data_IF_444967828852
#
_entry.id   IF_444967828852
#
_cell.length_a   1.000
_cell.length_b   1.000
_cell.length_c   1.000
_cell.angle_alpha   90.00
_cell.angle_beta   90.00
_cell.angle_gamma   90.00
#
_symmetry.space_group_name_H-M   'P 1'
#
loop_
_entity.id
_entity.type
_entity.pdbx_description
1 polymer ?
#
# COMPACT_ATOMS: atom_id res chain seq x y z
N UNK A 1 -3.03 15.87 -11.64
CA UNK A 1 -4.68 16.13 -11.50
C UNK A 1 -5.20 16.75 -11.20
N UNK A 2 -6.18 17.31 -11.55
CA UNK A 2 -7.56 18.16 -10.70
C UNK A 2 -8.57 17.32 -10.64
N UNK A 3 -9.46 17.24 -9.51
CA UNK A 3 -10.46 16.59 -9.42
C UNK A 3 -11.21 17.61 -8.31
N UNK A 4 -12.71 17.38 -9.51
CA UNK A 4 -13.64 18.31 -9.20
C UNK A 4 -15.16 18.21 -9.26
N UNK A 5 -15.62 18.39 -8.55
CA UNK A 5 -17.34 18.31 -8.69
C UNK A 5 -18.08 19.47 -9.47
N UNK A 6 -19.10 18.76 -10.58
CA UNK A 6 -19.82 19.65 -11.51
C UNK A 6 -21.07 19.31 -11.39
N UNK A 7 -21.85 20.42 -10.86
CA UNK A 7 -23.18 20.09 -10.90
C UNK A 7 -23.97 20.69 -12.35
N UNK A 8 -23.70 20.37 -13.48
CA UNK A 8 -23.94 20.50 -14.68
C UNK A 8 -24.69 18.77 -15.24
N UNK A 9 -25.80 18.95 -16.39
CA UNK A 9 -26.26 17.99 -16.53
C UNK A 9 -25.05 17.76 -17.90
N UNK A 10 -25.30 16.17 -17.97
CA UNK A 10 -24.14 15.33 -19.20
C UNK A 10 -23.75 15.98 -20.70
N UNK A 11 -25.56 16.68 -20.90
CA UNK A 11 -25.06 17.45 -22.32
C UNK A 11 -24.76 18.94 -22.29
N UNK A 12 -24.44 19.46 -21.38
CA UNK A 12 -23.60 20.43 -21.14
C UNK A 12 -22.55 20.80 -20.64
N UNK A 13 -21.63 19.41 -20.01
CA UNK A 13 -20.17 19.43 -19.74
C UNK A 13 -19.52 19.60 -21.20
N UNK A 14 -19.09 20.54 -21.11
CA UNK A 14 -17.45 20.56 -22.21
C UNK A 14 -16.34 19.77 -21.53
N UNK A 15 -16.02 18.81 -22.29
CA UNK A 15 -15.22 17.79 -21.78
C UNK A 15 -14.78 17.43 -23.08
N UNK A 16 -13.40 16.46 -23.48
CA UNK A 16 -13.32 15.34 -24.10
C UNK A 16 -13.52 14.11 -24.79
N UNK A 17 -14.30 13.91 -22.94
CA UNK A 17 -14.71 12.21 -22.72
C UNK A 17 -16.08 12.49 -21.87
N UNK A 18 -17.10 12.23 -22.17
CA UNK A 18 -17.61 12.25 -21.07
C UNK A 18 -18.23 10.92 -20.55
N UNK A 19 -18.41 10.01 -19.49
CA UNK A 19 -18.37 8.70 -19.32
C UNK A 19 -20.04 8.82 -18.26
N UNK A 20 -19.83 7.44 -19.21
CA UNK A 20 -21.57 6.96 -18.17
C UNK A 20 -20.91 5.36 -17.95
N UNK A 21 -21.41 5.00 -16.91
CA UNK A 21 -21.26 3.20 -16.48
C UNK A 21 -22.76 2.76 -16.86
N UNK A 22 -22.28 1.55 -17.24
CA UNK A 22 -23.40 0.50 -17.40
C UNK A 22 -22.85 -0.46 -17.43
N UNK A 23 -24.07 -1.38 -16.19
CA UNK A 23 -23.48 -2.84 -16.09
C UNK A 23 -24.30 -3.67 -17.29
N UNK A 24 -23.97 -5.07 -17.44
CA UNK A 24 -24.67 -5.93 -17.95
C UNK A 24 -26.27 -5.98 -17.72
N UNK A 25 -26.66 -6.15 -17.01
CA UNK A 25 -28.66 -6.18 -16.55
C UNK A 25 -29.30 -4.84 -16.65
N UNK A 26 -28.34 -3.55 -16.84
CA UNK A 26 -28.74 -2.10 -17.57
C UNK A 26 -29.57 -1.78 -18.63
N UNK A 27 -30.58 -0.97 -18.42
CA UNK A 27 -31.11 -0.14 -19.30
C UNK A 27 -30.36 1.09 -20.12
N UNK A 28 -30.76 0.93 -21.17
CA UNK A 28 -30.00 2.76 -21.74
C UNK A 28 -30.19 3.64 -20.71
N UNK A 29 -29.41 4.13 -20.20
CA UNK A 29 -29.27 5.72 -19.48
C UNK A 29 -29.95 6.94 -19.78
N UNK A 30 -30.53 7.58 -19.38
CA UNK A 30 -31.50 8.29 -19.84
C UNK A 30 -30.82 9.22 -20.79
N UNK A 31 -30.10 9.74 -20.63
CA UNK A 31 -29.19 10.56 -21.82
C UNK A 31 -28.76 10.07 -22.71
N UNK A 32 -28.62 8.61 -22.87
CA UNK A 32 -28.26 7.49 -24.14
C UNK A 32 -29.05 6.92 -25.18
N UNK A 33 -28.83 7.24 -26.53
CA UNK A 33 -29.73 6.98 -27.09
C UNK A 33 -30.11 5.18 -27.24
N UNK A 34 -31.79 4.84 -26.56
CA UNK A 34 -31.94 3.83 -26.47
C UNK A 34 -31.78 2.45 -27.97
N UNK A 35 -31.92 3.25 -28.57
CA UNK A 35 -31.81 2.41 -29.95
C UNK A 35 -30.03 1.90 -30.45
N UNK A 36 -29.22 3.40 -29.89
CA UNK A 36 -27.59 2.93 -30.40
C UNK A 36 -27.33 1.55 -29.17
N UNK A 37 -27.83 2.16 -27.79
CA UNK A 37 -27.49 0.84 -27.16
C UNK A 37 -27.44 -0.88 -27.43
N UNK A 38 -29.08 -0.73 -27.65
CA UNK A 38 -29.55 -1.96 -27.98
C UNK A 38 -28.92 -2.57 -29.55
N UNK A 39 -28.59 -1.82 -30.10
CA UNK A 39 -28.00 -2.04 -31.74
C UNK A 39 -26.27 -2.48 -31.10
N UNK A 40 -25.59 -1.90 -30.23
CA UNK A 40 -24.39 -2.15 -29.98
C UNK A 40 -24.49 -3.66 -28.84
N UNK A 41 -25.41 -3.88 -28.34
CA UNK A 41 -25.65 -5.19 -27.67
C UNK A 41 -26.04 -6.43 -28.11
N UNK A 42 -26.85 -5.86 -29.49
CA UNK A 42 -27.15 -6.95 -30.21
C UNK A 42 -25.82 -7.16 -31.24
N UNK A 43 -25.32 -6.55 -31.52
CA UNK A 43 -23.62 -6.90 -31.93
C UNK A 43 -22.79 -7.63 -31.47
N UNK A 44 -22.71 -7.28 -30.20
CA UNK A 44 -21.84 -7.96 -29.26
C UNK A 44 -20.64 -6.81 -29.05
N UNK A 45 -20.75 -5.76 -29.42
CA UNK A 45 -19.74 -5.17 -29.23
C UNK A 45 -19.40 -4.25 -27.95
N UNK A 46 -20.84 -3.89 -27.09
CA UNK A 46 -20.73 -3.73 -26.08
C UNK A 46 -22.01 -4.44 -25.53
N UNK A 47 -21.60 -5.14 -24.25
CA UNK A 47 -22.31 -5.87 -23.55
C UNK A 47 -22.47 -5.62 -21.93
N UNK A 48 -22.30 -4.42 -21.89
CA UNK A 48 -21.63 -3.84 -20.12
C UNK A 48 -20.76 -4.52 -19.62
N UNK A 49 -19.74 -5.70 -19.83
CA UNK A 49 -18.64 -6.47 -19.05
C UNK A 49 -17.47 -5.98 -18.55
N UNK A 50 -16.76 -5.63 -17.57
CA UNK A 50 -16.37 -5.02 -17.26
C UNK A 50 -14.90 -4.92 -18.15
N UNK A 51 -14.56 -3.33 -18.00
CA UNK A 51 -13.42 -3.09 -19.17
C UNK A 51 -13.87 -2.55 -20.88
N UNK A 52 -14.96 -3.35 -21.07
CA UNK A 52 -15.80 -2.74 -22.50
C UNK A 52 -15.90 -1.31 -22.46
N UNK A 53 -15.43 -0.64 -23.79
CA UNK A 53 -15.86 0.79 -23.81
C UNK A 53 -16.38 0.87 -25.29
N UNK A 54 -17.90 1.58 -25.49
CA UNK A 54 -18.24 2.16 -26.38
C UNK A 54 -18.43 3.56 -26.55
N UNK A 55 -17.49 3.97 -27.70
CA UNK A 55 -17.19 5.10 -27.98
C UNK A 55 -17.82 5.71 -29.40
N UNK A 56 -18.65 7.33 -28.94
CA UNK A 56 -19.32 8.00 -29.92
C UNK A 56 -19.04 9.05 -30.10
N UNK A 57 -18.11 9.76 -31.18
CA UNK A 57 -17.74 11.01 -31.56
C UNK A 57 -18.43 12.44 -31.89
N UNK A 58 -17.91 13.16 -31.53
CA UNK A 58 -19.11 14.07 -31.60
C UNK A 58 -20.57 13.71 -31.47
N UNK A 59 -21.47 13.73 -30.61
CA UNK A 59 -22.33 13.51 -29.94
C UNK A 59 -23.30 13.95 -29.72
N UNK A 60 -24.47 14.25 -31.00
CA UNK A 60 -25.19 15.19 -30.76
C UNK A 60 -26.29 15.38 -29.42
N UNK A 61 -26.21 16.46 -29.53
CA UNK A 61 -26.73 17.16 -28.29
C UNK A 61 -25.76 16.84 -27.26
N UNK A 62 -24.48 16.81 -27.44
CA UNK A 62 -23.62 16.93 -26.16
C UNK A 62 -22.23 17.99 -26.61
N UNK A 63 -21.92 18.24 -25.26
CA UNK A 63 -21.06 19.53 -25.67
C UNK A 63 -19.44 18.73 -25.69
N UNK A 64 -19.92 17.77 -24.97
CA UNK A 64 -18.40 16.49 -24.43
C UNK A 64 -18.28 16.10 -26.44
N UNK A 65 -16.85 15.73 -26.59
CA UNK A 65 -15.96 15.85 -27.69
C UNK A 65 -16.46 14.09 -27.89
N UNK A 66 -16.45 13.31 -27.08
CA UNK A 66 -17.11 12.12 -26.93
C UNK A 66 -17.88 11.51 -25.99
N UNK A 67 -18.82 10.82 -26.20
CA UNK A 67 -19.80 9.92 -25.03
C UNK A 67 -18.77 8.58 -25.54
N UNK A 68 -19.25 8.23 -24.05
CA UNK A 68 -17.93 6.70 -23.60
C UNK A 68 -19.24 6.53 -22.43
N UNK A 69 -19.61 5.29 -23.33
CA UNK A 69 -20.06 4.03 -22.54
C UNK A 69 -19.01 2.96 -21.96
N UNK A 70 -19.24 2.64 -20.39
CA UNK A 70 -17.87 1.85 -20.05
C UNK A 70 -18.65 1.09 -18.95
N UNK A 71 -18.60 -0.63 -19.43
CA UNK A 71 -18.87 -1.90 -18.87
C UNK A 71 -18.55 -2.01 -17.64
N UNK A 72 -19.82 -1.75 -16.86
CA UNK A 72 -19.29 -2.05 -15.35
C UNK A 72 -19.17 -3.61 -14.62
N UNK A 73 -19.62 -4.62 -15.70
CA UNK A 73 -19.76 -5.83 -15.41
C UNK A 73 -21.24 -6.39 -14.70
N UNK A 74 -21.12 -7.08 -13.84
CA UNK A 74 -22.26 -7.57 -13.20
C UNK A 74 -22.05 -6.29 -11.77
N UNK A 75 -23.67 -5.92 -11.30
CA UNK A 75 -23.85 -4.84 -10.47
C UNK A 75 -23.27 -5.35 -9.03
N UNK A 76 -23.79 -6.65 -9.25
CA UNK A 76 -23.60 -7.54 -7.60
C UNK A 76 -21.94 -7.63 -7.36
N UNK A 77 -20.93 -7.60 -8.25
CA UNK A 77 -19.49 -7.27 -8.42
C UNK A 77 -18.56 -6.59 -9.20
N UNK A 78 -19.23 -5.17 -8.57
CA UNK A 78 -18.87 -3.93 -9.32
C UNK A 78 -17.58 -3.32 -8.30
N UNK A 79 -16.98 -2.84 -8.95
CA UNK A 79 -15.51 -2.03 -8.28
C UNK A 79 -15.59 -1.01 -8.72
N UNK A 80 -16.09 0.06 -8.61
CA UNK A 80 -16.07 0.99 -9.47
C UNK A 80 -14.60 1.53 -9.31
N UNK A 81 -13.92 1.43 -8.50
CA UNK A 81 -12.54 2.52 -8.28
C UNK A 81 -11.74 1.74 -9.15
N UNK A 82 -11.77 0.25 -9.69
CA UNK A 82 -11.11 -0.59 -10.69
C UNK A 82 -11.65 -0.28 -11.96
N UNK A 83 -12.81 0.02 -11.98
CA UNK A 83 -13.69 0.72 -13.80
C UNK A 83 -13.10 1.69 -14.18
N UNK A 84 -12.90 2.83 -13.23
CA UNK A 84 -12.74 4.18 -13.17
C UNK A 84 -11.13 4.23 -13.65
N UNK A 85 -10.62 3.33 -12.77
CA UNK A 85 -8.90 3.53 -13.41
C UNK A 85 -8.73 2.67 -14.75
N UNK A 86 -9.69 1.98 -15.10
CA UNK A 86 -8.66 1.46 -16.21
C UNK A 86 -9.90 2.27 -17.35
N UNK A 87 -10.90 2.74 -17.09
CA UNK A 87 -11.25 4.17 -17.76
C UNK A 87 -10.24 5.23 -18.29
N UNK A 88 -9.86 6.17 -17.37
CA UNK A 88 -8.61 6.78 -17.42
C UNK A 88 -7.60 6.41 -17.96
N UNK A 89 -7.26 5.10 -17.63
CA UNK A 89 -5.42 4.66 -18.39
C UNK A 89 -6.20 4.38 -19.95
N UNK A 90 -7.25 3.96 -20.25
CA UNK A 90 -7.61 3.68 -21.74
C UNK A 90 -7.77 4.72 -22.46
N UNK A 91 -8.66 6.07 -22.11
CA UNK A 91 -8.82 7.09 -22.59
C UNK A 91 -7.59 7.89 -22.54
N UNK A 92 -7.06 8.69 -21.37
CA UNK A 92 -5.47 9.36 -21.90
C UNK A 92 -4.73 8.66 -22.67
N UNK A 93 -4.51 7.36 -23.15
CA UNK A 93 -3.90 7.01 -23.96
C UNK A 93 -4.12 7.38 -25.33
N UNK A 94 -5.65 7.54 -25.33
CA UNK A 94 -6.29 8.16 -27.02
C UNK A 94 -5.80 9.63 -27.15
N UNK A 95 -5.35 10.31 -25.88
CA UNK A 95 -5.51 11.66 -25.93
C UNK A 95 -6.21 12.09 -25.19
N UNK A 96 -6.66 11.96 -24.41
CA UNK A 96 -8.03 12.34 -23.54
C UNK A 96 -7.18 13.22 -22.09
N UNK A 97 -7.55 14.56 -22.38
CA UNK A 97 -7.15 15.73 -21.31
C UNK A 97 -7.97 15.98 -20.59
N UNK A 98 -9.14 15.74 -20.68
CA UNK A 98 -10.47 16.14 -19.42
C UNK A 98 -11.31 15.05 -19.94
N UNK A 99 -11.62 14.39 -18.96
CA UNK A 99 -13.04 13.41 -18.49
C UNK A 99 -13.95 14.29 -17.24
N UNK A 100 -15.11 13.57 -17.72
CA UNK A 100 -16.26 14.20 -17.26
C UNK A 100 -16.97 12.37 -16.81
N UNK A 101 -17.32 12.16 -15.98
CA UNK A 101 -18.01 10.96 -14.96
C UNK A 101 -19.40 11.45 -14.68
N UNK A 102 -20.03 10.09 -14.50
CA UNK A 102 -21.60 10.81 -14.40
C UNK A 102 -21.60 9.64 -13.06
N UNK A 103 -21.59 9.95 -11.87
CA UNK A 103 -21.61 9.22 -10.54
C UNK A 103 -22.58 8.42 -10.23
N UNK A 104 -23.77 8.94 -10.80
CA UNK A 104 -25.19 8.83 -10.34
C UNK A 104 -25.81 7.73 -8.63
N UNK A 105 -25.76 6.62 -9.00
CA UNK A 105 -25.46 5.74 -7.44
C UNK A 105 -24.18 5.65 -6.67
N UNK A 106 -23.45 5.47 -7.68
CA UNK A 106 -21.55 5.08 -7.44
C UNK A 106 -21.23 5.50 -6.22
N UNK A 107 -20.26 4.93 -5.90
CA UNK A 107 -19.00 5.57 -4.35
C UNK A 107 -18.38 6.81 -5.10
N UNK A 108 -18.60 7.94 -4.75
CA UNK A 108 -17.89 9.29 -5.37
C UNK A 108 -16.42 9.23 -4.59
N UNK A 109 -15.79 8.77 -3.56
CA UNK A 109 -14.80 8.24 -3.08
C UNK A 109 -14.02 7.19 -3.89
N UNK A 110 -14.59 6.19 -4.39
CA UNK A 110 -14.45 5.21 -4.97
C UNK A 110 -13.96 5.57 -6.55
N UNK A 111 -14.78 6.66 -7.00
CA UNK A 111 -14.47 6.92 -8.39
C UNK A 111 -13.53 7.63 -8.45
N UNK A 112 -13.39 8.79 -7.37
CA UNK A 112 -12.17 9.55 -7.70
C UNK A 112 -10.61 9.16 -7.32
N UNK A 113 -10.52 7.67 -6.23
CA UNK A 113 -9.33 7.16 -6.02
C UNK A 113 -9.04 6.76 -7.28
N UNK A 114 -10.34 5.75 -7.43
CA UNK A 114 -9.51 5.26 -9.15
C UNK A 114 -9.04 6.10 -10.66
N UNK A 115 -9.86 7.11 -10.64
CA UNK A 115 -9.24 8.29 -11.46
C UNK A 115 -7.42 8.83 -11.27
N UNK A 116 -7.51 8.98 -9.83
CA UNK A 116 -6.13 9.23 -9.63
C UNK A 116 -5.12 7.84 -9.74
N UNK A 117 -5.26 7.08 -9.20
CA UNK A 117 -4.43 5.82 -8.72
C UNK A 117 -4.18 5.50 -10.59
N UNK A 118 -5.38 5.16 -11.15
CA UNK A 118 -5.68 5.02 -13.21
C UNK A 118 -4.44 6.14 -13.77
N UNK A 119 -4.01 7.81 -13.30
CA UNK A 119 -3.35 8.27 -14.10
C UNK A 119 -2.05 8.20 -13.34
N UNK A 120 -1.42 7.96 -12.55
CA UNK A 120 -0.24 7.63 -12.26
C UNK A 120 0.44 6.67 -13.02
N UNK A 121 1.32 7.27 -13.40
CA UNK A 121 2.67 6.09 -14.24
C UNK A 121 4.20 6.50 -13.25
N UNK A 122 4.80 5.56 -13.51
CA UNK A 122 6.16 5.19 -12.74
C UNK A 122 7.35 5.47 -13.85
N UNK A 123 7.15 6.78 -14.70
CA UNK A 123 8.36 7.25 -15.42
C UNK A 123 9.33 8.24 -14.86
N UNK A 124 9.32 8.46 -13.77
CA UNK A 124 9.86 9.92 -12.85
C UNK A 124 11.28 9.94 -13.74
N UNK A 125 11.90 9.00 -13.77
CA UNK A 125 13.70 8.55 -13.96
C UNK A 125 13.50 8.94 -15.86
N UNK A 126 12.45 8.87 -16.87
CA UNK A 126 12.46 8.88 -18.04
C UNK A 126 12.95 10.21 -18.13
N UNK A 127 14.05 10.41 -19.31
CA UNK A 127 14.13 11.27 -19.90
C UNK A 127 13.14 11.90 -21.01
N UNK A 128 12.27 11.27 -21.58
CA UNK A 128 10.92 11.70 -22.09
C UNK A 128 9.86 10.56 -21.61
N UNK A 129 9.24 11.37 -21.35
CA UNK A 129 7.70 11.05 -20.57
C UNK A 129 6.80 10.94 -21.92
N UNK A 130 6.67 9.65 -22.46
CA UNK A 130 5.73 9.46 -23.76
C UNK A 130 4.61 9.12 -22.83
N UNK A 131 3.96 8.65 -21.54
CA UNK A 131 3.09 8.63 -20.90
C UNK A 131 2.02 9.78 -20.60
N UNK A 132 0.76 9.62 -21.41
CA UNK A 132 0.11 10.54 -21.64
C UNK A 132 -0.71 10.35 -20.28
N UNK A 133 -1.42 11.83 -19.51
CA UNK A 133 -1.56 12.31 -18.34
C UNK A 133 -3.34 12.94 -18.52
N UNK A 134 -3.96 12.77 -17.65
CA UNK A 134 -5.31 13.39 -17.88
C UNK A 134 -4.81 14.38 -16.61
N UNK A 135 -5.72 15.41 -17.29
CA UNK A 135 -5.39 16.95 -16.69
C UNK A 135 -6.26 17.32 -15.30
N UNK A 136 -7.75 17.06 -16.00
CA UNK A 136 -8.72 17.35 -15.50
C UNK A 136 -9.87 15.91 -14.93
N UNK A 137 -10.15 15.40 -14.03
CA UNK A 137 -11.33 14.63 -13.80
C UNK A 137 -12.65 15.30 -13.00
N UNK A 138 -13.76 15.42 -14.09
CA UNK A 138 -14.95 16.28 -13.38
C UNK A 138 -15.73 15.10 -13.17
N UNK A 139 -16.09 15.09 -11.42
CA UNK A 139 -17.33 13.93 -11.22
C UNK A 139 -18.36 14.80 -11.36
N UNK A 140 -19.72 14.45 -12.34
CA UNK A 140 -20.88 15.25 -12.74
C UNK A 140 -21.52 14.53 -11.21
N UNK A 141 -21.84 15.14 -10.35
CA UNK A 141 -22.98 14.77 -8.92
C UNK A 141 -23.15 16.17 -7.86
N UNK A 142 -23.69 15.99 -7.30
CA UNK A 142 -24.51 16.96 -6.38
C UNK A 142 -23.18 17.15 -5.04
N UNK A 143 -23.22 18.43 -4.65
CA UNK A 143 -22.33 19.49 -3.74
C UNK A 143 -21.91 18.30 -2.56
N UNK A 144 -23.10 17.12 -2.34
CA UNK A 144 -22.95 16.46 -0.97
C UNK A 144 -22.06 14.85 -1.30
N UNK A 145 -21.40 15.27 -2.29
CA UNK A 145 -20.24 14.27 -2.49
C UNK A 145 -18.95 14.88 -2.55
N UNK A 146 -19.20 16.10 -1.93
CA UNK A 146 -17.35 16.68 -1.70
C UNK A 146 -16.83 16.20 -0.85
N UNK A 147 -17.14 15.65 0.73
CA UNK A 147 -16.42 15.16 1.39
C UNK A 147 -15.68 13.41 0.98
N UNK A 148 -16.66 13.28 0.10
CA UNK A 148 -16.33 11.45 -0.33
C UNK A 148 -15.52 12.04 -1.14
N UNK A 149 -15.71 12.28 -2.70
CA UNK A 149 -14.39 12.62 -3.48
C UNK A 149 -13.07 13.73 -2.84
N UNK A 150 -13.12 14.29 -1.54
CA UNK A 150 -12.14 14.76 -1.03
C UNK A 150 -11.20 13.82 -0.09
N UNK A 151 -11.51 12.81 0.50
CA UNK A 151 -11.18 11.49 0.96
C UNK A 151 -10.95 10.55 0.06
N UNK A 152 -11.28 10.18 -1.13
CA UNK A 152 -10.75 9.57 -2.24
C UNK A 152 -9.35 9.88 -2.40
N UNK A 153 -9.46 11.63 -3.07
CA UNK A 153 -8.62 11.90 -3.56
C UNK A 153 -7.47 12.27 -2.62
N UNK A 154 -7.40 12.35 -1.08
CA UNK A 154 -6.79 11.71 -0.42
C UNK A 154 -5.76 10.43 0.33
N UNK A 155 -6.63 10.05 -0.21
CA UNK A 155 -6.02 8.38 -0.09
C UNK A 155 -5.42 8.07 -1.04
N UNK A 156 -6.14 7.67 -2.79
CA UNK A 156 -5.12 7.57 -3.72
C UNK A 156 -4.07 8.50 -4.23
N UNK A 157 -3.79 9.95 -3.90
CA UNK A 157 -2.31 10.74 -3.52
C UNK A 157 -1.13 9.82 -2.39
N UNK A 158 -2.25 9.61 -1.72
CA UNK A 158 -1.20 8.96 -0.30
C UNK A 158 -0.91 7.37 -0.45
N UNK A 159 -1.61 6.68 -1.44
CA UNK A 159 -0.82 5.57 -2.39
C UNK A 159 0.02 5.65 -3.32
N UNK A 160 -0.71 6.52 -4.22
CA UNK A 160 0.63 6.93 -4.92
C UNK A 160 2.03 7.78 -4.66
N UNK A 161 2.30 8.31 -3.67
CA UNK A 161 3.49 8.34 -2.86
C UNK A 161 4.33 7.48 -2.45
N UNK A 162 3.25 6.76 -1.63
CA UNK A 162 4.32 5.16 -1.58
C UNK A 162 4.48 4.43 -2.62
N UNK A 163 3.56 4.24 -3.83
CA UNK A 163 4.47 3.89 -5.17
C UNK A 163 5.25 4.72 -5.84
N UNK A 164 5.70 5.98 -5.38
CA UNK A 164 6.86 6.91 -5.73
C UNK A 164 8.12 6.46 -5.11
N UNK A 165 7.93 6.46 -3.73
CA UNK A 165 9.13 5.70 -2.92
C UNK A 165 9.37 4.24 -2.92
N UNK A 166 8.54 3.49 -3.45
CA UNK A 166 8.70 1.93 -4.15
C UNK A 166 9.22 1.62 -5.15
N UNK A 167 8.97 2.56 -6.02
CA UNK A 167 9.70 2.88 -7.23
C UNK A 167 11.08 3.30 -7.16
N UNK A 168 11.15 4.14 -6.35
CA UNK A 168 12.74 4.61 -6.68
C UNK A 168 13.78 3.56 -6.62
N UNK A 169 14.78 3.72 -7.15
CA UNK A 169 15.96 2.55 -7.17
C UNK A 169 17.26 3.00 -6.00
N UNK A 170 17.47 1.74 -5.54
CA UNK A 170 18.11 2.40 -4.05
C UNK A 170 19.71 3.25 -4.26
N UNK A 171 19.84 3.06 -5.44
CA UNK A 171 20.90 4.12 -5.66
C UNK A 171 20.50 5.82 -5.42
N UNK A 172 19.04 5.68 -5.16
CA UNK A 172 18.50 7.32 -4.89
C UNK A 172 18.02 7.18 -3.74
N UNK A 173 17.21 5.95 -3.74
CA UNK A 173 16.75 5.36 -1.95
C UNK A 173 17.21 5.05 -0.97
N UNK A 174 18.43 5.46 -0.55
CA UNK A 174 18.97 5.14 0.53
C UNK A 174 18.23 5.31 1.98
N UNK A 175 18.64 4.56 2.47
CA UNK A 175 18.13 4.96 4.10
C UNK A 175 17.73 6.36 4.85
N UNK A 176 18.99 7.17 4.86
CA UNK A 176 19.17 7.98 4.48
C UNK A 176 18.04 9.22 4.23
N UNK A 177 17.96 8.74 2.81
CA UNK A 177 17.17 9.67 1.98
C UNK A 177 15.77 8.98 2.30
N UNK A 178 15.38 7.73 2.25
CA UNK A 178 13.92 7.78 2.90
C UNK A 178 13.75 8.34 4.38
N UNK A 179 14.71 7.97 5.36
CA UNK A 179 14.28 9.30 6.18
C UNK A 179 14.53 10.91 6.00
N UNK A 180 14.63 11.48 4.88
CA UNK A 180 14.78 12.70 4.44
C UNK A 180 13.42 12.82 4.02
N UNK A 181 12.83 11.66 3.50
CA UNK A 181 11.51 12.04 2.92
C UNK A 181 10.62 11.59 3.53
N UNK A 182 10.14 10.91 4.78
CA UNK A 182 9.61 11.09 5.55
C UNK A 182 9.25 12.48 6.26
N UNK A 183 10.93 12.88 6.82
CA UNK A 183 10.60 13.87 7.31
C UNK A 183 10.34 15.13 6.94
N UNK A 184 10.14 15.09 5.40
CA UNK A 184 9.52 16.39 3.93
C UNK A 184 8.17 16.43 4.49
N UNK A 185 7.33 14.75 3.88
CA UNK A 185 5.97 14.60 4.48
C UNK A 185 5.44 14.76 5.65
N UNK A 186 6.30 14.48 6.63
CA UNK A 186 5.39 14.83 7.98
C UNK A 186 5.67 16.39 8.33
N UNK A 187 6.76 17.36 7.49
CA UNK A 187 6.39 18.93 7.49
C UNK A 187 5.17 19.27 6.83
N UNK A 188 5.02 18.99 5.79
CA UNK A 188 4.12 19.15 4.94
C UNK A 188 2.44 19.00 5.16
N UNK A 189 2.77 17.70 6.04
CA UNK A 189 1.33 17.11 6.96
C UNK A 189 0.94 17.48 8.47
N UNK A 190 1.91 18.54 8.47
CA UNK A 190 1.92 18.94 10.15
C UNK A 190 1.55 18.08 11.43
N UNK A 191 2.71 16.76 10.97
CA UNK A 191 3.35 15.46 11.93
C UNK A 191 4.82 16.10 12.53
N UNK A 192 4.66 15.26 13.54
CA UNK A 192 5.72 15.14 14.45
C UNK A 192 6.98 14.36 13.43
N UNK A 193 8.07 14.07 13.38
CA UNK A 193 8.71 13.05 13.17
C UNK A 193 10.32 13.49 13.30
N UNK A 194 10.25 12.38 14.48
CA UNK A 194 11.56 11.93 15.03
C UNK A 194 12.74 10.88 14.15
N UNK A 195 14.07 10.93 13.80
CA UNK A 195 14.79 10.12 13.43
C UNK A 195 16.19 9.32 14.78
N UNK A 196 16.06 8.12 14.95
CA UNK A 196 17.05 7.95 15.06
C UNK A 196 18.05 7.28 14.01
N UNK A 197 19.37 7.79 14.80
CA UNK A 197 20.86 7.38 14.00
C UNK A 197 21.11 6.37 14.82
N UNK A 198 22.11 6.09 14.25
CA UNK A 198 22.96 4.50 14.22
C UNK A 198 23.09 4.68 15.92
N UNK A 199 24.03 5.48 16.02
CA UNK A 199 24.51 5.70 17.74
C UNK A 199 23.33 5.66 18.55
N UNK A 200 22.05 6.57 18.63
CA UNK A 200 21.13 6.26 19.41
C UNK A 200 20.88 4.91 19.43
N UNK A 201 20.47 4.58 18.57
CA UNK A 201 20.00 3.05 18.15
C UNK A 201 21.23 2.20 18.96
N UNK A 202 22.03 2.41 19.13
CA UNK A 202 23.25 1.57 19.40
C UNK A 202 23.34 1.34 21.17
N UNK A 203 22.92 2.89 21.93
CA UNK A 203 22.19 3.23 23.05
C UNK A 203 21.24 2.71 23.55
N UNK A 204 19.95 2.65 22.79
CA UNK A 204 19.27 1.92 23.11
C UNK A 204 19.27 0.12 22.89
N UNK A 205 20.22 -0.23 22.71
CA UNK A 205 20.58 -1.37 22.29
C UNK A 205 19.77 -2.02 21.44
N UNK A 206 19.66 -1.86 20.50
CA UNK A 206 19.02 -2.15 18.50
C UNK A 206 19.82 -3.21 18.28
N UNK A 207 19.99 -4.19 18.66
CA UNK A 207 21.39 -4.78 18.45
C UNK A 207 20.88 -5.74 16.70
N UNK A 208 19.62 -6.16 17.00
CA UNK A 208 19.26 -6.91 15.95
C UNK A 208 18.80 -6.33 15.00
N UNK A 209 18.38 -4.64 14.77
CA UNK A 209 18.41 -3.82 13.64
C UNK A 209 19.57 -3.24 12.92
N UNK A 210 20.76 -3.42 14.37
CA UNK A 210 22.05 -2.65 13.33
C UNK A 210 22.68 -3.54 12.99
N UNK A 211 22.48 -5.43 13.70
CA UNK A 211 23.14 -6.38 13.01
C UNK A 211 23.03 -6.62 11.54
N UNK A 212 21.51 -6.03 11.31
CA UNK A 212 21.90 -6.43 9.75
C UNK A 212 22.42 -4.63 8.99
N UNK A 213 22.16 -3.97 9.22
CA UNK A 213 22.62 -2.72 9.23
C UNK A 213 24.22 -2.86 8.90
N UNK A 214 24.65 -3.64 9.20
CA UNK A 214 26.69 -3.75 9.52
C UNK A 214 27.20 -4.24 8.15
N UNK A 215 26.33 -4.81 6.96
CA UNK A 215 27.05 -5.53 5.56
C UNK A 215 26.92 -4.41 4.73
N UNK A 216 26.11 -2.81 5.08
CA UNK A 216 26.19 -1.44 4.15
C UNK A 216 27.51 -0.71 4.25
N UNK A 217 27.25 0.27 3.73
CA UNK A 217 28.30 1.55 3.86
C UNK A 217 27.07 3.27 4.28
N UNK A 218 25.59 2.36 3.77
CA UNK A 218 24.48 3.53 4.12
C UNK A 218 24.18 2.90 6.02
N UNK A 219 24.29 4.58 6.51
CA UNK A 219 24.43 4.24 8.01
C UNK A 219 22.52 3.64 8.12
N UNK A 220 22.38 3.32 9.20
CA UNK A 220 20.83 2.72 9.62
C UNK A 220 20.13 4.27 10.17
N UNK A 221 18.67 4.28 10.42
CA UNK A 221 17.87 4.62 10.91
C UNK A 221 16.73 4.18 11.34
N UNK A 222 16.13 4.62 12.50
CA UNK A 222 14.52 4.79 12.82
C UNK A 222 13.88 5.52 12.87
N UNK A 223 12.86 5.93 11.72
CA UNK A 223 12.04 6.74 11.30
C UNK A 223 10.38 6.35 12.44
N UNK A 224 10.74 7.93 12.93
CA UNK A 224 9.07 7.66 13.73
C UNK A 224 8.41 8.66 13.74
N UNK A 225 7.29 8.65 13.02
CA UNK A 225 6.34 9.58 13.07
C UNK A 225 5.30 9.11 13.91
N UNK A 226 4.55 10.62 14.30
CA UNK A 226 3.34 10.92 15.19
C UNK A 226 2.52 11.69 14.58
N UNK A 227 1.33 10.97 14.58
CA UNK A 227 -0.18 11.74 14.55
C UNK A 227 -1.00 11.74 15.88
N UNK A 228 -1.28 13.22 16.48
CA UNK A 228 -1.87 13.33 17.48
C UNK A 228 -3.07 13.69 17.31
N UNK A 229 -4.24 13.48 17.68
CA UNK A 229 -5.42 13.95 17.47
C UNK A 229 -5.88 15.27 18.54
N UNK A 230 -6.77 16.02 17.70
CA UNK A 230 -7.10 17.32 18.44
C UNK A 230 -8.29 17.04 19.95
N UNK A 231 -9.11 15.78 19.63
CA UNK A 231 -9.55 15.27 20.48
C UNK A 231 -9.61 13.64 20.32
N UNK A 232 -8.79 12.93 21.57
CA UNK A 232 -9.08 12.02 21.38
C UNK A 232 -10.40 11.00 21.92
N UNK A 233 -10.97 9.61 21.23
CA UNK A 233 -12.01 9.32 21.69
C UNK A 233 -11.99 8.19 23.07
N UNK A 234 -10.79 7.70 22.64
CA UNK A 234 -10.41 6.53 23.59
C UNK A 234 -8.73 6.95 24.00
N UNK A 235 -8.47 5.97 24.90
CA UNK A 235 -6.96 6.03 25.50
C UNK A 235 -6.19 5.28 24.56
N UNK A 236 -6.57 4.55 23.84
CA UNK A 236 -5.95 3.72 22.54
C UNK A 236 -4.90 4.29 21.85
N UNK A 237 -3.61 3.60 21.70
CA UNK A 237 -2.55 4.45 21.04
C UNK A 237 -2.20 3.43 19.67
N UNK A 238 -2.86 3.07 18.27
CA UNK A 238 -2.25 2.60 17.33
C UNK A 238 -0.62 2.66 16.72
N UNK A 239 0.07 1.47 16.88
CA UNK A 239 1.01 1.34 16.32
C UNK A 239 1.17 1.20 14.98
N UNK A 240 1.45 1.19 13.94
CA UNK A 240 2.25 1.13 12.43
C UNK A 240 3.48 1.09 12.33
N UNK A 241 3.66 -0.39 12.13
CA UNK A 241 4.94 -0.79 11.97
C UNK A 241 6.03 -0.67 10.33
N UNK A 242 6.60 -0.82 9.79
CA UNK A 242 6.53 -0.98 8.16
C UNK A 242 8.09 -1.25 7.78
N UNK A 243 8.39 -2.37 7.56
CA UNK A 243 9.62 -3.34 6.82
C UNK A 243 10.56 -2.02 6.03
N UNK A 244 11.85 -1.20 5.93
CA UNK A 244 12.14 -0.79 5.32
C UNK A 244 13.79 -1.11 4.87
N UNK A 245 13.63 -2.37 4.58
CA UNK A 245 14.87 -2.73 3.87
C UNK A 245 14.74 -1.66 2.44
N UNK A 246 15.77 -0.34 2.24
CA UNK A 246 16.17 -0.46 0.54
C UNK A 246 16.26 -0.74 -0.61
N UNK A 247 16.88 -2.30 0.08
CA UNK A 247 17.77 -2.89 -0.86
C UNK A 247 18.07 -4.20 -0.21
N UNK A 248 17.54 -4.98 -0.64
CA UNK A 248 17.79 -7.02 0.30
C UNK A 248 18.44 -7.92 -0.72
N UNK A 249 20.58 -8.06 -0.36
CA UNK A 249 20.76 -8.48 -1.06
C UNK A 249 20.69 -10.10 -0.84
N UNK A 250 20.10 -10.22 0.22
CA UNK A 250 19.98 -11.33 1.19
C UNK A 250 21.52 -11.09 1.91
N UNK A 251 22.50 -9.94 2.43
CA UNK A 251 23.53 -10.29 3.16
C UNK A 251 24.43 -11.64 2.81
N UNK A 252 25.39 -12.32 3.71
CA UNK A 252 26.23 -13.38 3.35
C UNK A 252 25.60 -14.96 3.02
N UNK A 253 23.90 -14.68 2.86
CA UNK A 253 23.07 -15.43 2.62
C UNK A 253 22.54 -15.12 1.13
N UNK A 254 23.39 -14.64 0.20
CA UNK A 254 23.28 -14.53 -0.66
C UNK A 254 21.72 -14.78 -1.80
N UNK A 255 20.62 -13.81 -2.30
CA UNK A 255 20.24 -14.05 -3.49
C UNK A 255 20.86 -14.30 -4.86
N UNK A 256 19.85 -15.18 -5.03
CA UNK A 256 20.34 -15.38 -6.57
C UNK A 256 20.25 -14.34 -7.11
N UNK A 257 20.34 -13.94 -8.61
CA UNK A 257 20.88 -12.94 -9.10
C UNK A 257 19.63 -12.24 -10.15
N UNK A 258 19.01 -13.26 -10.39
CA UNK A 258 17.79 -13.81 -11.00
C UNK A 258 16.70 -12.65 -10.03
N UNK A 259 15.97 -11.88 -10.77
CA UNK A 259 14.91 -10.76 -9.62
C UNK A 259 15.57 -9.68 -8.85
N UNK A 260 16.59 -10.39 -8.30
CA UNK A 260 17.35 -9.40 -7.44
C UNK A 260 17.40 -7.77 -7.82
N UNK A 261 16.82 -7.46 -8.52
CA UNK A 261 16.71 -5.77 -9.26
C UNK A 261 15.32 -5.84 -8.62
N UNK A 262 14.23 -6.12 -8.23
CA UNK A 262 13.37 -5.85 -7.80
C UNK A 262 13.72 -5.97 -6.09
N UNK A 263 14.57 -5.96 -5.55
CA UNK A 263 14.99 -5.92 -3.99
C UNK A 263 14.77 -4.27 -3.74
N UNK A 264 14.62 -3.60 -4.65
CA UNK A 264 14.10 -2.09 -4.21
C UNK A 264 13.16 -1.96 -3.61
N UNK A 265 11.98 -2.96 -3.84
CA UNK A 265 10.80 -3.14 -2.95
C UNK A 265 10.44 -3.49 -1.64
N UNK A 266 11.40 -3.55 -1.46
CA UNK A 266 12.01 -4.51 -0.11
C UNK A 266 11.44 -3.62 1.03
N UNK A 267 11.13 -2.30 0.72
CA UNK A 267 10.98 -1.16 2.09
C UNK A 267 9.48 -0.87 1.67
N UNK A 268 8.86 -1.81 0.95
CA UNK A 268 7.33 -1.63 0.30
C UNK A 268 6.33 -1.18 1.85
N UNK A 269 6.93 -2.17 3.00
CA UNK A 269 6.03 -2.12 4.28
C UNK A 269 6.24 -0.56 4.83
N UNK A 270 7.38 -0.01 4.82
CA UNK A 270 7.59 1.27 5.44
C UNK A 270 7.00 1.98 4.34
N UNK A 271 7.26 2.32 2.98
CA UNK A 271 6.36 3.09 2.40
C UNK A 271 4.84 3.11 2.79
N UNK A 272 4.53 2.15 2.96
CA UNK A 272 3.06 1.92 3.09
C UNK A 272 2.49 2.56 4.20
N UNK A 273 3.24 2.46 5.31
CA UNK A 273 2.81 2.79 7.01
C UNK A 273 3.31 4.66 6.67
N UNK A 274 4.35 5.11 6.20
CA UNK A 274 4.30 6.61 5.78
C UNK A 274 3.36 7.22 4.82
N UNK A 275 2.72 6.31 3.50
CA UNK A 275 1.28 7.15 2.64
C UNK A 275 0.52 7.21 3.74
N UNK A 276 0.55 5.52 4.52
CA UNK A 276 -0.88 6.06 5.28
C UNK A 276 -0.96 7.09 6.53
N UNK A 277 0.21 7.58 7.06
CA UNK A 277 0.62 8.66 8.19
C UNK A 277 -0.18 10.26 7.17
N UNK A 278 0.38 10.04 5.94
CA UNK A 278 0.19 11.18 4.96
C UNK A 278 -1.50 11.47 4.92
N UNK A 279 -2.21 10.49 4.91
CA UNK A 279 -3.32 10.02 4.89
C UNK A 279 -4.23 10.56 5.97
N UNK A 280 -3.74 9.90 7.02
CA UNK A 280 -4.22 10.01 8.74
C UNK A 280 -4.12 11.74 8.34
N UNK A 281 -3.15 12.15 8.98
CA UNK A 281 -3.12 13.82 9.18
C UNK A 281 -3.88 14.38 8.25
N UNK A 282 -4.38 14.20 6.91
CA UNK A 282 -4.93 15.00 6.33
C UNK A 282 -6.67 14.54 6.82
N UNK A 283 -7.01 13.09 7.15
CA UNK A 283 -8.50 12.92 7.07
C UNK A 283 -8.42 12.96 8.83
N UNK A 284 -7.94 13.44 9.51
CA UNK A 284 -7.80 13.77 11.50
C UNK A 284 -8.62 12.67 11.60
N UNK A 285 -8.58 11.14 11.78
CA UNK A 285 -9.09 10.35 12.90
C UNK A 285 -8.99 10.46 14.10
N UNK A 286 -9.71 10.27 15.15
CA UNK A 286 -9.84 10.80 16.45
C UNK A 286 -8.92 9.62 17.64
N UNK A 287 -7.70 8.94 17.12
CA UNK A 287 -7.07 7.86 17.23
C UNK A 287 -5.61 8.62 17.52
N UNK A 288 -4.59 8.25 18.38
CA UNK A 288 -3.50 8.40 18.21
C UNK A 288 -2.20 7.52 17.41
N UNK A 289 -1.62 7.99 16.72
CA UNK A 289 -1.30 6.96 15.47
C UNK A 289 0.47 7.38 15.67
N UNK A 290 0.99 5.97 15.74
CA UNK A 290 2.58 5.90 15.96
C UNK A 290 3.03 5.54 14.69
N UNK A 291 3.94 5.89 13.76
CA UNK A 291 4.34 5.19 12.74
C UNK A 291 5.84 5.03 13.02
N UNK A 292 6.80 3.63 12.65
CA UNK A 292 8.03 3.58 13.26
C UNK A 292 8.50 2.73 11.40
N UNK A 293 9.36 2.91 10.80
CA UNK A 293 9.67 2.56 9.87
C UNK A 293 11.69 2.33 10.08
N UNK A 294 12.07 0.94 9.92
CA UNK A 294 13.55 0.77 10.54
C UNK A 294 13.65 0.57 8.87
N UNK A 295 14.70 1.53 8.59
CA UNK A 295 15.51 2.23 7.22
C UNK A 295 16.82 1.36 7.58
N UNK A 296 17.24 0.62 6.27
CA UNK A 296 18.01 -0.35 6.64
C UNK A 296 18.89 -0.70 4.87
N UNK A 297 19.77 -0.76 4.74
CA UNK A 297 20.49 -2.23 3.31
C UNK A 297 20.95 -3.14 3.87
N UNK A 298 20.79 -4.42 3.35
CA UNK A 298 20.67 -5.76 3.72
C UNK A 298 21.53 -5.97 2.62
N UNK A 299 23.32 -5.51 3.03
CA UNK A 299 23.96 -5.86 2.14
C UNK A 299 25.58 -6.91 2.36
N UNK A 300 26.37 -6.47 1.76
CA UNK A 300 27.63 -7.49 1.79
C UNK A 300 28.93 -6.66 2.39
N UNK A 301 29.81 -6.89 3.37
CA UNK A 301 30.77 -6.13 2.94
C UNK A 301 31.65 -6.59 4.14
N UNK A 302 33.29 -6.42 4.62
CA UNK A 302 34.02 -7.44 5.41
C UNK A 302 33.86 -7.06 6.90
N UNK A 303 32.45 -6.42 7.18
CA UNK A 303 32.15 -6.48 8.77
C UNK A 303 30.32 -6.77 9.09
N UNK A 304 29.72 -7.53 7.47
CA UNK A 304 28.70 -8.08 7.44
C UNK A 304 28.63 -8.84 8.42
N UNK A 305 26.73 -8.96 9.02
CA UNK A 305 26.71 -10.37 9.95
C UNK A 305 26.41 -11.74 9.03
N UNK A 306 26.61 -12.89 10.10
CA UNK A 306 26.90 -13.76 9.41
C UNK A 306 26.22 -15.09 10.07
N UNK A 307 25.86 -15.89 8.91
CA UNK A 307 24.70 -16.93 9.50
C UNK A 307 25.94 -17.95 11.04
N UNK A 308 25.08 -18.26 11.91
CA UNK A 308 25.74 -18.80 13.54
C UNK A 308 26.43 -17.31 14.83
N UNK A 309 26.24 -15.84 13.90
CA UNK A 309 26.14 -15.01 14.79
C UNK A 309 24.80 -14.54 15.91
N UNK A 310 25.53 -14.57 16.97
CA UNK A 310 24.32 -14.08 17.83
C UNK A 310 24.15 -12.56 18.16
N UNK A 311 23.06 -11.73 17.83
CA UNK A 311 22.53 -11.00 18.04
C UNK A 311 21.82 -10.30 19.47
N UNK A 312 21.69 -9.11 20.26
CA UNK A 312 20.53 -9.34 21.35
C UNK A 312 19.55 -7.74 20.71
N UNK A 313 18.33 -8.48 20.84
CA UNK A 313 17.35 -7.24 20.50
C UNK A 313 17.04 -5.92 21.47
N UNK A 314 16.39 -5.03 21.13
CA UNK A 314 15.94 -4.49 22.09
C UNK A 314 15.16 -5.05 23.50
N UNK A 315 14.77 -5.61 23.30
CA UNK A 315 13.70 -6.85 24.00
C UNK A 315 14.77 -7.49 25.19
N UNK A 316 15.87 -7.10 24.57
CA UNK A 316 16.92 -8.27 25.90
C UNK A 316 16.82 -9.85 25.49
N UNK A 317 15.96 -10.17 24.09
CA UNK A 317 16.29 -11.34 23.56
C UNK A 317 17.57 -11.57 23.01
N UNK A 318 18.06 -12.52 22.96
CA UNK A 318 19.28 -13.18 22.14
C UNK A 318 18.77 -13.64 20.84
N UNK A 319 18.97 -13.73 19.95
CA UNK A 319 18.72 -14.31 18.65
C UNK A 319 19.93 -15.02 17.94
N UNK A 320 19.47 -16.24 17.55
CA UNK A 320 21.03 -16.84 16.49
C UNK A 320 20.18 -16.70 15.20
N UNK A 321 21.05 -16.04 14.24
CA UNK A 321 20.83 -15.51 12.64
C UNK A 321 21.70 -16.74 12.31
N UNK A 322 20.66 -17.28 11.44
CA UNK A 322 20.42 -18.72 10.80
C UNK A 322 20.95 -18.83 9.45
N UNK A 323 20.20 -17.52 9.00
CA UNK A 323 19.85 -16.46 7.56
C UNK A 323 19.97 -15.50 7.48
N UNK A 324 20.76 -14.53 7.36
CA UNK A 324 20.88 -13.26 6.98
C UNK A 324 19.55 -12.95 5.88
N UNK A 325 19.09 -13.30 5.09
CA UNK A 325 18.06 -13.21 4.23
C UNK A 325 16.77 -13.21 4.79
N UNK A 326 17.06 -13.32 6.18
CA UNK A 326 15.78 -13.04 7.01
C UNK A 326 16.11 -12.31 8.14
N UNK A 327 16.27 -11.03 7.43
CA UNK A 327 16.74 -9.72 7.85
C UNK A 327 15.14 -8.70 8.57
N UNK A 328 14.35 -8.32 7.28
CA UNK A 328 13.07 -8.27 7.65
C UNK A 328 12.90 -7.98 9.19
N UNK A 329 12.56 -9.43 9.71
CA UNK A 329 12.14 -9.83 11.05
C UNK A 329 13.22 -9.35 11.67
N UNK A 330 14.22 -9.02 12.21
CA UNK A 330 15.69 -8.59 12.49
C UNK A 330 15.16 -6.95 12.43
N UNK A 331 14.77 -6.57 11.79
CA UNK A 331 14.88 -5.09 12.36
C UNK A 331 13.49 -4.99 12.52
N UNK A 332 12.72 -5.71 11.94
CA UNK A 332 10.76 -5.42 12.76
C UNK A 332 10.96 -5.67 13.79
N UNK A 333 11.65 -6.43 14.88
CA UNK A 333 11.43 -6.87 16.25
C UNK A 333 11.89 -6.16 17.22
N UNK A 334 12.84 -5.30 16.99
CA UNK A 334 13.29 -3.91 17.75
C UNK A 334 12.63 -2.80 17.81
N UNK A 335 11.93 -2.32 16.21
CA UNK A 335 10.72 -1.62 16.31
C UNK A 335 9.28 -2.00 16.96
N UNK A 336 8.92 -3.43 17.04
CA UNK A 336 7.56 -3.55 17.57
C UNK A 336 7.94 -3.70 19.28
N UNK A 337 9.30 -3.57 19.72
CA UNK A 337 9.38 -3.61 20.83
C UNK A 337 9.52 -1.97 21.13
N UNK A 338 10.22 -1.59 20.26
CA UNK A 338 10.24 0.09 20.96
C UNK A 338 8.98 0.96 19.96
N UNK A 339 7.94 0.30 19.74
CA UNK A 339 6.72 1.22 19.39
C UNK A 339 6.14 0.97 21.19
N UNK A 340 6.04 -0.58 21.39
CA UNK A 340 5.18 -0.72 22.71
C UNK A 340 5.63 0.15 23.85
N UNK A 341 7.30 0.52 23.61
CA UNK A 341 7.73 1.53 25.33
C UNK A 341 7.60 2.84 24.36
N UNK A 342 7.05 3.35 23.63
CA UNK A 342 6.17 5.06 22.85
C UNK A 342 4.98 4.70 23.46
N UNK A 343 4.44 3.96 24.29
CA UNK A 343 3.16 3.66 24.71
C UNK A 343 1.80 3.25 23.49
N UNK A 344 2.46 2.74 22.13
CA UNK A 344 1.94 2.13 21.50
C UNK A 344 0.58 0.63 21.80
N UNK A 345 -0.65 0.88 22.29
CA UNK A 345 -1.69 -0.39 22.66
C UNK A 345 -1.93 -1.25 21.37
N UNK A 346 -2.04 -0.86 20.49
CA UNK A 346 -2.50 -1.86 19.13
C UNK A 346 -1.57 -1.84 18.18
N UNK A 347 -0.99 -2.95 17.43
CA UNK A 347 -0.27 -2.89 16.34
C UNK A 347 -0.63 -3.52 15.20
N UNK A 348 0.12 -2.98 14.43
CA UNK A 348 -0.03 -3.59 12.86
C UNK A 348 1.25 -2.90 12.02
N UNK A 349 1.67 -4.19 11.63
CA UNK A 349 2.84 -4.37 10.29
C UNK A 349 2.82 -4.74 9.52
N UNK A 350 3.65 -4.23 8.40
CA UNK A 350 3.39 -4.43 6.96
C UNK A 350 5.11 -4.84 6.67
N UNK A 351 5.33 -6.18 6.26
CA UNK A 351 6.06 -6.21 5.08
C UNK A 351 6.45 -6.78 4.33
N UNK A 352 7.11 -6.95 3.20
CA UNK A 352 7.80 -8.10 2.35
C UNK A 352 8.67 -8.97 2.77
N UNK A 353 8.36 -9.82 3.67
CA UNK A 353 8.73 -10.23 4.40
C UNK A 353 9.52 -12.09 4.21
N UNK A 354 8.19 -12.43 3.20
CA UNK A 354 8.68 -14.47 3.02
C UNK A 354 8.35 -14.60 1.16
N UNK A 355 9.24 -15.23 0.75
CA UNK A 355 8.81 -15.45 -0.12
C UNK A 355 7.58 -16.74 -0.36
N UNK A 356 7.78 -17.43 0.81
CA UNK A 356 6.51 -18.76 1.32
C UNK A 356 5.19 -18.30 1.52
N UNK A 357 5.04 -16.88 1.48
CA UNK A 357 3.75 -16.22 1.39
C UNK A 357 3.17 -16.34 0.47
N UNK A 358 4.19 -15.95 -0.68
CA UNK A 358 3.97 -15.67 -2.30
C UNK A 358 4.02 -17.16 -2.81
N UNK A 359 4.38 -18.29 -2.36
CA UNK A 359 4.29 -19.48 -2.61
C UNK A 359 2.68 -19.89 -2.01
N UNK A 360 1.96 -19.66 -0.96
CA UNK A 360 1.00 -19.89 -0.26
C UNK A 360 -0.18 -19.36 -1.28
N UNK A 361 -0.31 -17.47 -1.19
CA UNK A 361 -1.31 -16.93 -1.72
C UNK A 361 -1.20 -16.06 -2.96
N UNK A 362 -0.12 -16.82 -3.74
CA UNK A 362 0.12 -15.68 -5.11
C UNK A 362 0.30 -14.16 -4.73
N UNK A 363 -0.32 -13.77 -6.37
CA UNK A 363 -0.18 -12.15 -5.69
C UNK A 363 -1.44 -11.79 -5.93
N UNK A 364 -2.42 -12.19 -4.75
CA UNK A 364 -3.81 -11.99 -5.20
C UNK A 364 -3.97 -11.23 -3.44
N UNK A 365 -3.64 -12.25 -2.66
CA UNK A 365 -4.13 -12.31 -0.89
C UNK A 365 -2.64 -11.54 -0.35
N UNK A 366 -3.47 -10.60 0.74
CA UNK A 366 -1.76 -10.09 1.59
C UNK A 366 -2.42 -11.37 2.88
N UNK A 367 -0.63 -12.17 3.33
CA UNK A 367 -1.10 -12.91 4.05
C UNK A 367 -1.27 -12.42 6.16
N UNK A 368 -2.52 -12.53 6.26
CA UNK A 368 -2.33 -11.63 7.82
C UNK A 368 -2.11 -12.84 8.79
N UNK A 369 -1.69 -12.60 9.93
CA UNK A 369 -1.35 -13.44 11.19
C UNK A 369 -1.50 -12.53 12.47
N UNK A 370 -2.19 -12.96 13.61
CA UNK A 370 -2.29 -12.00 14.49
C UNK A 370 -2.39 -12.77 15.64
N UNK A 371 -2.34 -12.25 17.31
CA UNK A 371 -2.57 -12.91 18.46
C UNK A 371 -3.87 -12.37 18.72
N UNK A 372 -4.44 -11.60 18.36
CA UNK A 372 -5.47 -11.41 18.87
C UNK A 372 -6.88 -11.21 17.61
N UNK A 373 -7.85 -12.00 17.61
CA UNK A 373 -9.05 -12.22 16.55
C UNK A 373 -9.73 -10.49 16.53
N UNK A 374 -10.18 -10.25 17.95
CA UNK A 374 -10.46 -8.65 17.53
C UNK A 374 -9.77 -7.72 17.15
N UNK A 375 -8.23 -7.67 16.87
CA UNK A 375 -7.66 -6.87 16.20
C UNK A 375 -7.70 -7.16 14.83
N UNK A 376 -7.46 -8.09 14.46
CA UNK A 376 -7.67 -9.27 13.43
C UNK A 376 -9.10 -8.29 12.64
N UNK A 377 -9.86 -8.78 13.49
CA UNK A 377 -11.21 -8.50 12.56
C UNK A 377 -11.71 -6.86 12.08
N UNK A 378 -11.03 -6.14 13.00
CA UNK A 378 -11.02 -4.70 12.56
C UNK A 378 -10.78 -4.67 11.43
N UNK A 379 -8.63 -5.15 11.23
CA UNK A 379 -7.74 -4.62 10.22
C UNK A 379 -8.71 -5.78 8.85
N UNK A 380 -9.45 -6.77 8.88
CA UNK A 380 -10.11 -7.40 8.14
C UNK A 380 -11.44 -6.67 7.01
N UNK A 381 -11.98 -5.63 8.03
CA UNK A 381 -12.48 -5.46 7.95
C UNK A 381 -12.15 -3.54 7.33
N UNK A 382 -11.69 -3.11 7.83
CA UNK A 382 -11.05 -2.21 6.98
C UNK A 382 -10.19 -2.48 5.40
N UNK A 383 -9.64 -3.41 5.62
CA UNK A 383 -8.99 -4.00 4.21
C UNK A 383 -10.24 -4.80 3.61
N UNK A 384 -11.44 -4.70 3.62
CA UNK A 384 -12.63 -5.47 2.42
C UNK A 384 -13.25 -3.84 2.12
N UNK A 385 -13.60 -2.99 3.14
CA UNK A 385 -13.92 -1.74 2.43
C UNK A 385 -13.23 -1.02 1.66
N UNK A 386 -11.64 -1.06 1.82
CA UNK A 386 -10.72 -0.86 0.81
C UNK A 386 -10.27 -1.55 -0.28
N UNK A 387 -10.85 -3.04 -0.77
CA UNK A 387 -11.13 -3.65 -2.04
C UNK A 387 -9.66 -4.14 -1.91
N UNK A 388 -9.33 -4.56 -0.74
CA UNK A 388 -7.42 -5.08 -0.52
C UNK A 388 -7.66 -6.44 -0.19
N UNK A 389 -7.29 -7.51 -1.06
CA UNK A 389 -7.83 -8.90 -0.20
C UNK A 389 -6.63 -9.33 0.46
N UNK A 390 -7.10 -9.94 2.10
CA UNK A 390 -6.37 -10.33 2.94
C UNK A 390 -7.15 -12.10 3.19
N UNK A 391 -5.96 -12.69 3.39
CA UNK A 391 -6.22 -13.78 4.21
C UNK A 391 -5.54 -14.45 5.09
N UNK A 392 -6.33 -14.63 6.22
CA UNK A 392 -5.72 -14.72 7.72
C UNK A 392 -5.28 -16.25 7.16
N UNK A 393 -3.52 -16.35 7.88
CA UNK A 393 -3.04 -17.71 8.47
C UNK A 393 -3.19 -17.83 9.73
N UNK A 394 -2.74 -19.49 9.62
CA UNK A 394 -2.85 -19.89 10.87
C UNK A 394 -1.62 -19.61 11.69
N UNK A 395 -1.73 -19.07 13.20
CA UNK A 395 -0.78 -19.60 14.26
C UNK A 395 -0.60 -20.08 15.40
N UNK A 396 -0.79 -21.31 15.58
CA UNK A 396 -0.49 -22.49 16.04
C UNK A 396 0.68 -22.11 16.92
N UNK A 397 0.45 -22.81 18.15
CA UNK A 397 1.35 -22.60 19.10
C UNK A 397 3.35 -23.63 18.48
N UNK A 398 2.65 -24.58 18.04
CA UNK A 398 3.39 -26.16 17.53
C UNK A 398 4.63 -25.19 16.34
N UNK A 399 4.06 -24.14 15.60
CA UNK A 399 5.41 -23.67 14.78
C UNK A 399 6.15 -22.73 15.44
N UNK A 400 6.50 -22.09 17.11
CA UNK A 400 6.96 -21.49 17.76
C UNK A 400 8.41 -22.51 18.08
N UNK A 401 8.12 -24.01 18.30
CA UNK A 401 9.44 -25.02 18.26
C UNK A 401 10.07 -25.26 17.02
N UNK A 402 9.61 -24.51 16.39
CA UNK A 402 10.56 -24.47 14.83
C UNK A 402 11.85 -23.19 15.19
N UNK A 403 11.17 -22.07 15.99
CA UNK A 403 12.48 -21.45 15.68
C UNK A 403 12.95 -21.29 17.33
N UNK A 404 13.72 -22.72 17.65
CA UNK A 404 14.27 -23.25 19.07
C UNK A 404 16.12 -22.92 19.17
N UNK A 405 16.53 -22.07 19.20
CA UNK A 405 18.22 -22.22 19.21
C UNK A 405 18.78 -22.99 20.67
N UNK A 406 19.54 -23.62 20.25
CA UNK A 406 20.72 -24.35 21.82
C UNK A 406 21.75 -23.24 21.83
N UNK A 407 21.64 -22.18 21.52
CA UNK A 407 22.69 -21.37 21.17
C UNK A 407 22.14 -19.53 21.79
N UNK A 408 20.43 -19.47 22.10
CA UNK A 408 20.16 -18.45 21.56
C UNK A 408 18.98 -18.74 22.79
N UNK A 409 18.13 -17.39 22.81
CA UNK A 409 16.70 -17.51 23.43
C UNK A 409 15.75 -18.25 22.11
N UNK A 410 16.38 -17.38 20.55
CA UNK A 410 15.45 -18.08 19.66
C UNK A 410 16.65 -17.50 18.06
N UNK A 411 15.69 -18.96 17.21
CA UNK A 411 16.85 -18.36 15.70
C UNK A 411 15.70 -17.90 15.37
N UNK A 412 16.21 -16.94 14.08
CA UNK A 412 15.66 -16.04 13.44
C UNK A 412 14.56 -16.89 12.29
N UNK A 413 15.45 -18.30 11.77
CA UNK A 413 14.28 -19.12 11.12
C UNK A 413 13.87 -20.13 11.61
N UNK A 414 12.97 -20.97 10.99
CA UNK A 414 12.05 -22.32 11.26
C UNK A 414 12.38 -23.42 10.41
N UNK A 415 13.10 -23.05 9.38
CA UNK A 415 13.92 -24.09 8.66
C UNK A 415 13.08 -23.56 7.15
N UNK A 416 12.61 -24.81 5.83
CA UNK A 416 11.68 -24.57 5.04
C UNK A 416 10.01 -24.79 5.04
N UNK A 417 9.61 -25.58 5.84
CA UNK A 417 8.30 -25.59 6.10
C UNK A 417 7.64 -24.61 6.34
N UNK A 418 6.28 -23.99 6.33
CA UNK A 418 5.84 -23.07 7.01
C UNK A 418 6.76 -21.70 7.48
N UNK A 419 7.34 -21.45 6.47
CA UNK A 419 8.10 -20.09 6.51
C UNK A 419 7.83 -19.03 6.73
N UNK A 420 6.66 -18.42 6.09
CA UNK A 420 5.62 -17.70 6.68
C UNK A 420 4.93 -17.57 8.07
N UNK A 421 4.95 -18.65 8.33
CA UNK A 421 4.02 -18.93 9.68
C UNK A 421 5.44 -18.54 10.80
N UNK A 422 6.27 -19.24 10.44
CA UNK A 422 7.12 -18.83 11.17
C UNK A 422 7.70 -17.66 11.45
N UNK A 423 8.02 -16.96 10.40
CA UNK A 423 8.16 -15.44 9.79
C UNK A 423 7.26 -14.18 11.03
N UNK A 424 6.23 -15.38 11.22
CA UNK A 424 4.87 -14.26 11.72
C UNK A 424 5.32 -14.66 13.14
N UNK A 425 5.46 -16.03 13.98
CA UNK A 425 5.96 -16.26 15.02
C UNK A 425 6.98 -15.88 15.80
N UNK A 426 8.23 -15.39 15.01
CA UNK A 426 8.85 -14.62 15.42
C UNK A 426 8.46 -13.11 15.60
N UNK A 427 8.10 -12.59 14.99
CA UNK A 427 7.76 -11.43 15.49
C UNK A 427 6.56 -11.50 16.36
N UNK A 428 5.64 -12.58 16.77
CA UNK A 428 4.77 -12.40 18.01
C UNK A 428 5.55 -12.65 19.25
N UNK A 429 6.77 -13.05 19.27
CA UNK A 429 7.63 -13.43 20.41
C UNK A 429 7.80 -12.10 20.96
N UNK A 430 7.96 -10.94 19.76
CA UNK A 430 8.59 -9.75 20.10
C UNK A 430 6.88 -8.71 20.71
N UNK A 431 5.89 -9.24 20.25
CA UNK A 431 4.67 -8.47 20.05
C UNK A 431 4.24 -8.95 21.57
N UNK A 432 4.63 -10.06 22.12
CA UNK A 432 3.89 -10.18 23.11
C UNK A 432 2.58 -9.87 23.18
N UNK A 433 2.20 -10.04 24.38
CA UNK A 433 0.13 -9.11 24.94
C UNK A 433 0.01 -8.38 23.98
N UNK A 434 0.77 -7.48 23.58
CA UNK A 434 -0.43 -6.64 22.67
C UNK A 434 -1.11 -6.68 21.32
N UNK A 435 -2.39 -6.73 21.56
CA UNK A 435 -2.77 -6.86 20.20
C UNK A 435 -2.02 -6.27 19.05
N UNK A 436 -1.81 -7.31 18.26
CA UNK A 436 -0.85 -7.25 16.87
C UNK A 436 -1.39 -7.97 15.58
N UNK A 437 -1.31 -7.51 14.51
CA UNK A 437 -1.92 -7.92 13.28
C UNK A 437 -0.19 -7.85 12.47
N UNK A 438 0.14 -9.12 11.59
CA UNK A 438 1.59 -9.09 10.81
C UNK A 438 0.26 -9.26 9.84
N UNK A 439 0.89 -8.03 8.50
CA UNK A 439 0.95 -8.45 6.69
C UNK A 439 1.97 -8.71 6.28
N UNK A 440 1.77 -10.09 5.73
CA UNK A 440 2.89 -10.07 4.77
C UNK A 440 2.48 -10.01 3.48
N UNK A 441 2.99 -8.42 2.55
CA UNK A 441 2.55 -7.66 1.72
C UNK A 441 3.45 -8.85 0.41
N UNK A 442 4.81 -9.39 0.64
CA UNK A 442 5.66 -9.85 -0.11
C UNK A 442 5.00 -10.49 -1.59
N UNK A 443 3.57 -10.72 -1.52
CA UNK A 443 2.95 -11.39 -3.07
C UNK A 443 1.95 -10.24 -3.41
N UNK A 444 2.02 -9.08 -2.55
CA UNK A 444 1.23 -8.17 -3.25
C UNK A 444 1.83 -6.55 -3.34
N UNK A 445 2.55 -6.64 -2.68
CA UNK A 445 3.20 -5.33 -3.09
C UNK A 445 3.90 -4.89 -4.08
N UNK A 446 3.79 -5.22 -5.50
CA UNK A 446 4.41 -5.50 -6.57
C UNK A 446 4.00 -6.05 -7.76
N UNK A 447 3.65 -5.53 -8.71
CA UNK A 447 2.83 -5.81 -10.08
C UNK A 447 3.94 -6.14 -11.04
N UNK A 448 4.08 -7.45 -11.13
CA UNK A 448 4.98 -7.72 -12.87
C UNK A 448 4.53 -7.64 -13.86
N UNK A 449 2.91 -6.76 -14.02
CA UNK A 449 2.37 -6.71 -15.36
C UNK A 449 1.81 -5.42 -14.68
N UNK A 450 1.30 -4.60 -15.87
CA UNK A 450 0.10 -3.51 -15.75
C UNK A 450 -1.06 -4.57 -15.50
N UNK A 451 -1.99 -3.97 -14.74
CA UNK A 451 -3.45 -4.23 -14.48
C UNK A 451 -4.20 -3.46 -15.17
N UNK A 452 -5.18 -3.41 -16.08
CA UNK A 452 -5.82 -2.75 -16.70
C UNK A 452 -5.87 -1.03 -16.13
N UNK A 453 -6.87 -1.73 -14.53
CA UNK A 453 -6.75 -0.14 -13.93
C UNK A 453 -5.31 0.30 -12.75
N UNK A 454 -4.06 -0.12 -12.93
CA UNK A 454 -2.73 0.44 -12.65
C UNK A 454 -1.66 -0.14 -12.85
N UNK A 455 -0.48 0.58 -13.22
CA UNK A 455 0.12 0.86 -14.34
C UNK A 455 1.65 -0.48 -13.74
N UNK A 456 2.11 -0.92 -14.23
CA UNK A 456 3.30 -2.06 -13.43
C UNK A 456 4.20 -1.41 -12.59
N UNK A 457 4.80 -2.40 -11.36
CA UNK A 457 5.76 -1.23 -10.76
C UNK A 457 4.62 -1.83 -9.05
N UNK A 458 5.36 -0.42 -8.25
CA UNK A 458 4.83 -0.96 -6.84
C UNK A 458 3.09 -0.47 -6.78
N UNK A 459 2.32 -1.60 -5.69
CA UNK A 459 1.30 -1.42 -5.69
C UNK A 459 0.59 -0.41 -5.11
N UNK A 460 1.24 -0.21 -3.89
CA UNK A 460 0.66 1.37 -2.90
C UNK A 460 -0.15 0.25 -1.93
N UNK A 461 -0.02 -1.01 -2.09
CA UNK A 461 -0.95 -2.06 -0.81
C UNK A 461 -0.34 -1.26 0.97
N UNK A 462 -2.28 -1.65 1.24
CA UNK A 462 -2.05 -1.46 2.23
C UNK A 462 -2.28 0.03 3.29
N UNK A 463 -1.45 0.71 2.31
CA UNK A 463 -1.94 2.43 2.80
C UNK A 463 -3.48 2.57 3.03
N UNK A 464 -4.43 2.18 1.97
CA UNK A 464 -6.02 2.78 1.87
C UNK A 464 -6.10 1.71 3.52
N UNK A 465 -6.13 0.42 3.71
CA UNK A 465 -6.87 -0.30 4.73
C UNK A 465 -5.83 0.45 5.78
N UNK A 466 -4.79 0.75 6.14
CA UNK A 466 -4.03 1.55 7.37
C UNK A 466 -4.68 2.26 7.82
N UNK A 467 -5.06 3.56 6.90
CA UNK A 467 -5.84 4.98 6.59
C UNK A 467 -7.61 4.60 7.80
N UNK A 468 -7.80 3.55 6.66
CA UNK A 468 -8.94 3.23 7.03
C UNK A 468 -8.97 2.59 8.26
N UNK A 469 -8.44 1.56 8.77
CA UNK A 469 -8.39 1.74 10.52
C UNK A 469 -8.48 2.42 11.02
N UNK A 470 -7.63 3.59 11.23
CA UNK A 470 -7.29 4.66 11.83
C UNK A 470 -8.78 5.45 12.09
N UNK A 471 -9.46 5.54 11.11
CA UNK A 471 -10.59 6.44 10.45
C UNK A 471 -12.10 5.94 11.39
N UNK A 472 -11.84 4.42 11.52
CA UNK A 472 -13.25 3.75 11.99
C UNK A 472 -12.87 2.89 13.04
N UNK A 473 -11.49 3.82 14.31
CA UNK A 473 -11.37 3.21 15.24
C UNK A 473 -12.37 3.41 16.42
#
# INVERSE_FOLDING_TARGET
MNVEIVSQTLGRVETDAACLLVCEEDGAPADVNAAWLAELKASGEFTGKSGELAISHLPAGFAAKRLVLVGGGKRASLDLRRVVGATVRSLKAKGVKTLAWVLGDGDAAAAAEGAVLGNFECDQHKSSKDSKSLDTFALLATEAARDAVTRGVILAESQNFTRELVNEPANILTPGVLAQRAQAMAAESGLECEILDQDRMKQLGMGSLLGVAMGSSEPPYLIIVRYTPASAKSADHLGLVGKGVTFDTGGVSIKPAEGMEKMKYDMAGGAAVLGAMRAIARLKPSIAVTALVPAVENHINGRAQRPGDIVTSFSGKTIEVLNTDAEGRLILNDAITYAQRLGCTHLVDAATLTGAIVVALGHVNIGAFTNNDAMMARVSAASKLEGEKMWQMPLDDEYRELLKSPFADLANIGGRWGGSISAAWFLREFAGETPWVHLDIAGTAWLDEAKPYMAKGPSGVAVRTFARLAMDW
#
